data_IF_927711776793
#
_entry.id   IF_927711776793
#
_cell.length_a   1.000
_cell.length_b   1.000
_cell.length_c   1.000
_cell.angle_alpha   90.00
_cell.angle_beta   90.00
_cell.angle_gamma   90.00
#
_symmetry.space_group_name_H-M   'P 1'
#
loop_
_entity.id
_entity.type
_entity.pdbx_description
1 polymer ?
#
# COMPACT_ATOMS: atom_id res chain seq x y z
N UNK A 1 13.04 -1.29 -0.30
CA UNK A 1 12.92 0.02 -0.32
C UNK A 1 12.81 0.64 -1.53
N UNK A 2 13.92 0.13 -2.61
CA UNK A 2 13.94 0.93 -3.99
C UNK A 2 13.53 0.19 -5.41
N UNK A 3 12.74 -1.15 -5.10
CA UNK A 3 11.90 -1.60 -5.95
C UNK A 3 12.82 -2.73 -6.36
N UNK A 4 11.55 -3.41 -7.07
CA UNK A 4 11.99 -4.77 -7.72
C UNK A 4 11.45 -5.19 -8.92
N UNK A 5 11.35 -6.43 -9.59
CA UNK A 5 10.67 -7.09 -10.65
C UNK A 5 10.49 -6.19 -12.00
N UNK A 6 10.07 -6.30 -13.11
CA UNK A 6 9.90 -6.05 -14.08
C UNK A 6 8.53 -5.06 -14.50
N UNK A 7 9.04 -3.92 -15.24
CA UNK A 7 7.79 -3.19 -15.80
C UNK A 7 7.04 -3.70 -16.66
N UNK A 8 7.20 -4.75 -17.34
CA UNK A 8 6.28 -5.23 -18.39
C UNK A 8 5.83 -6.86 -17.70
N UNK A 9 5.91 -6.30 -16.59
CA UNK A 9 5.18 -7.66 -15.53
C UNK A 9 4.83 -7.26 -14.31
N UNK A 10 4.89 -8.05 -13.58
CA UNK A 10 4.74 -8.19 -11.85
C UNK A 10 6.12 -6.92 -11.60
N UNK A 11 5.71 -5.90 -10.78
CA UNK A 11 6.99 -5.23 -10.20
C UNK A 11 6.28 -4.53 -8.84
N UNK A 12 7.06 -3.91 -7.98
CA UNK A 12 7.08 -2.92 -7.16
C UNK A 12 7.72 -2.22 -7.12
N UNK A 13 7.20 -0.74 -7.53
CA UNK A 13 7.92 0.72 -7.90
C UNK A 13 9.17 1.24 -7.07
N UNK A 14 8.87 0.38 -5.46
CA UNK A 14 10.01 0.80 -4.90
C UNK A 14 9.35 2.04 -3.55
N UNK A 15 9.39 2.32 -2.48
CA UNK A 15 9.09 3.17 -1.65
C UNK A 15 9.93 4.39 -1.53
N UNK A 16 10.70 4.20 -1.82
CA UNK A 16 11.93 5.61 -1.98
C UNK A 16 11.07 6.49 -3.07
N UNK A 17 10.70 5.49 -4.12
CA UNK A 17 10.55 6.51 -5.63
C UNK A 17 8.95 6.73 -5.50
N UNK A 18 8.06 6.54 -4.76
CA UNK A 18 6.61 6.22 -4.24
C UNK A 18 6.76 7.78 -3.85
N UNK A 19 7.45 7.75 -2.30
CA UNK A 19 7.42 8.46 -1.71
C UNK A 19 7.29 10.03 -2.54
N UNK A 20 8.78 9.71 -2.86
CA UNK A 20 9.40 11.24 -3.75
C UNK A 20 8.44 11.67 -5.16
N UNK A 21 7.23 10.52 -5.50
CA UNK A 21 6.50 10.92 -6.45
C UNK A 21 5.47 11.54 -5.77
N UNK A 22 4.57 11.43 -4.56
CA UNK A 22 3.16 11.41 -4.02
C UNK A 22 3.80 12.86 -3.55
N UNK A 23 4.96 12.91 -2.92
CA UNK A 23 5.45 14.68 -2.35
C UNK A 23 5.73 15.79 -3.27
N UNK A 24 5.96 15.38 -4.69
CA UNK A 24 6.08 16.11 -5.54
C UNK A 24 4.94 17.50 -6.10
N UNK A 25 3.46 16.92 -5.76
CA UNK A 25 2.80 17.12 -6.44
C UNK A 25 1.43 17.65 -5.23
N UNK A 26 0.47 18.50 -5.16
CA UNK A 26 -0.58 18.59 -3.94
C UNK A 26 -1.32 18.03 -3.75
N UNK A 27 -1.97 16.98 -4.38
CA UNK A 27 -2.44 15.87 -3.83
C UNK A 27 -2.48 14.90 -5.14
N UNK A 28 -2.60 13.12 -4.63
CA UNK A 28 -2.28 12.04 -5.71
C UNK A 28 -3.45 11.16 -4.63
N UNK A 29 -4.47 10.61 -5.89
CA UNK A 29 -5.30 9.48 -5.71
C UNK A 29 -4.71 8.21 -5.74
N UNK A 30 -5.09 7.26 -5.28
CA UNK A 30 -4.74 6.19 -5.48
C UNK A 30 -5.99 5.22 -5.90
N UNK A 31 -5.75 4.08 -6.68
CA UNK A 31 -6.92 3.02 -7.68
C UNK A 31 -6.18 1.73 -7.08
N UNK A 32 -6.86 1.09 -6.86
CA UNK A 32 -6.87 -0.25 -6.36
C UNK A 32 -7.64 -0.90 -7.42
N UNK A 33 -7.02 -2.21 -8.58
CA UNK A 33 -7.69 -2.94 -9.38
C UNK A 33 -7.70 -4.00 -8.96
N UNK A 34 -8.47 -5.09 -9.00
CA UNK A 34 -8.88 -6.65 -8.89
C UNK A 34 -9.52 -7.29 -9.46
N UNK A 35 -9.06 -8.44 -9.77
CA UNK A 35 -9.48 -9.42 -10.66
C UNK A 35 -9.50 -10.63 -10.06
N UNK A 36 -10.82 -11.53 -10.18
CA UNK A 36 -10.55 -12.81 -9.30
C UNK A 36 -10.36 -13.83 -10.38
N UNK A 37 -10.41 -15.18 -10.29
CA UNK A 37 -10.08 -16.35 -11.56
C UNK A 37 -10.80 -16.47 -12.50
N UNK A 38 -12.70 -16.36 -12.11
CA UNK A 38 -13.53 -16.06 -12.65
C UNK A 38 -13.72 -14.56 -13.49
N UNK A 39 -13.14 -14.16 -13.89
CA UNK A 39 -12.98 -12.74 -14.26
C UNK A 39 -13.86 -11.92 -13.52
N UNK A 40 -14.24 -11.92 -12.39
CA UNK A 40 -15.00 -10.66 -12.15
C UNK A 40 -13.81 -9.79 -11.13
N UNK A 41 -14.28 -8.50 -11.91
CA UNK A 41 -13.16 -7.55 -11.36
C UNK A 41 -13.72 -6.40 -10.41
N UNK A 42 -13.02 -5.76 -9.28
CA UNK A 42 -13.84 -5.19 -8.54
C UNK A 42 -12.25 -3.94 -8.08
N UNK A 43 -13.02 -2.76 -8.01
CA UNK A 43 -11.94 -1.79 -7.69
C UNK A 43 -12.27 -1.00 -6.27
N UNK A 44 -11.00 -0.12 -5.76
CA UNK A 44 -11.73 0.72 -4.47
C UNK A 44 -10.71 1.91 -5.17
N UNK A 45 -11.30 2.99 -4.98
CA UNK A 45 -10.69 4.42 -5.38
C UNK A 45 -10.62 5.32 -4.26
N UNK A 46 -9.46 5.96 -3.20
CA UNK A 46 -9.33 6.79 -2.42
C UNK A 46 -8.81 7.95 -3.11
N UNK A 47 -9.45 9.06 -2.55
CA UNK A 47 -9.46 10.81 -2.84
C UNK A 47 -7.94 11.32 -2.35
N UNK A 48 -7.25 10.43 -1.71
CA UNK A 48 -5.99 10.82 -0.95
C UNK A 48 -4.98 10.34 -1.04
N UNK A 49 -3.51 9.92 -1.07
CA UNK A 49 -2.64 8.67 -0.80
C UNK A 49 -1.48 9.33 -0.70
N UNK A 50 -0.73 9.41 0.39
CA UNK A 50 0.18 9.55 0.59
C UNK A 50 0.90 8.61 1.79
N UNK A 51 2.29 8.74 1.39
CA UNK A 51 3.33 7.66 2.19
C UNK A 51 4.56 8.79 3.12
N UNK A 52 4.67 8.59 4.04
CA UNK A 52 6.14 9.04 4.84
C UNK A 52 7.74 8.72 4.26
N UNK A 53 8.10 9.30 4.68
CA UNK A 53 9.92 9.20 3.96
C UNK A 53 10.55 7.95 5.02
N UNK A 54 12.19 7.87 4.23
CA UNK A 54 12.48 6.70 5.10
C UNK A 54 12.34 6.97 6.59
N UNK A 55 12.30 8.03 7.32
CA UNK A 55 12.64 8.39 8.77
C UNK A 55 11.53 8.06 9.24
N UNK A 56 10.45 8.34 8.96
CA UNK A 56 8.83 7.91 9.26
C UNK A 56 8.32 6.45 8.59
N UNK A 57 9.48 5.16 8.43
CA UNK A 57 9.40 4.18 8.03
C UNK A 57 8.14 4.27 7.17
N UNK A 58 8.17 4.67 6.18
CA UNK A 58 7.06 5.37 4.88
C UNK A 58 5.55 4.75 5.20
N UNK A 59 5.23 4.88 6.81
CA UNK A 59 3.87 5.33 6.87
C UNK A 59 2.81 5.65 5.97
N UNK A 60 1.93 4.99 5.89
CA UNK A 60 0.13 5.28 5.46
C UNK A 60 0.09 6.37 5.69
N UNK A 61 0.78 7.64 5.44
CA UNK A 61 0.12 8.98 6.08
C UNK A 61 -1.12 9.33 5.95
N UNK A 62 -1.18 9.49 4.29
CA UNK A 62 -2.66 9.97 4.07
C UNK A 62 -3.10 8.92 3.60
N UNK A 63 -4.78 8.29 3.62
CA UNK A 63 -5.69 7.57 3.07
C UNK A 63 -7.35 8.31 2.93
N UNK A 64 -7.60 8.69 1.61
CA UNK A 64 -8.93 9.72 1.03
C UNK A 64 -9.71 8.71 1.66
N UNK A 65 -11.28 9.41 1.39
CA UNK A 65 -12.44 8.60 1.32
C UNK A 65 -12.37 7.26 0.06
N UNK A 66 -12.68 6.14 0.81
CA UNK A 66 -12.63 4.81 -0.47
C UNK A 66 -14.23 5.30 -1.11
N UNK A 67 -14.02 4.67 -2.71
CA UNK A 67 -15.30 4.64 -2.81
C UNK A 67 -15.29 3.64 -4.25
N UNK A 68 -15.66 2.63 -3.92
CA UNK A 68 -15.16 1.14 -5.09
C UNK A 68 -16.20 0.33 -4.96
N UNK A 69 -16.13 -1.14 -5.87
CA UNK A 69 -17.03 -1.96 -5.65
C UNK A 69 -16.14 -3.61 -4.75
N UNK A 70 -15.24 -3.02 -4.73
CA UNK A 70 -14.35 -4.18 -3.75
C UNK A 70 -14.28 -4.12 -2.20
N UNK A 71 -14.28 -2.73 -1.82
CA UNK A 71 -15.52 -2.98 -0.38
C UNK A 71 -13.71 -1.99 0.29
N UNK A 72 -13.85 -1.35 1.43
CA UNK A 72 -12.25 -0.36 1.82
C UNK A 72 -11.81 -1.26 3.09
N UNK A 73 -10.90 -2.23 2.51
CA UNK A 73 -10.27 -3.09 3.72
C UNK A 73 -8.89 -2.21 3.90
N UNK A 74 -8.28 -1.38 3.13
CA UNK A 74 -7.25 -0.52 3.34
C UNK A 74 -7.53 0.10 4.26
N UNK A 75 -8.41 1.21 4.64
CA UNK A 75 -8.68 2.17 6.02
C UNK A 75 -7.73 1.96 7.05
N UNK A 76 -7.60 0.43 7.28
CA UNK A 76 -7.54 -0.39 9.09
C UNK A 76 -6.13 0.15 8.66
N UNK A 77 -5.47 0.27 7.74
CA UNK A 77 -3.77 0.20 7.79
C UNK A 77 -3.35 1.46 7.88
N UNK A 78 -4.42 2.17 7.67
CA UNK A 78 -3.96 4.26 7.76
C UNK A 78 -3.10 4.19 8.65
N UNK A 79 -2.26 4.91 8.63
CA UNK A 79 -1.56 5.60 9.80
C UNK A 79 -0.37 4.32 10.36
N UNK A 80 0.15 2.95 9.53
CA UNK A 80 0.60 2.46 10.40
C UNK A 80 2.40 2.14 9.01
N UNK A 81 3.29 1.85 9.76
CA UNK A 81 4.28 1.72 9.28
C UNK A 81 4.47 0.76 8.25
N UNK A 82 5.61 1.14 7.26
CA UNK A 82 5.56 -0.41 6.40
C UNK A 82 6.46 -1.34 6.71
N UNK A 83 6.18 -2.50 6.67
CA UNK A 83 6.67 -3.43 7.79
C UNK A 83 7.03 -4.34 6.86
N UNK A 84 8.62 -4.95 6.77
CA UNK A 84 8.55 -6.48 5.67
C UNK A 84 9.25 -7.45 7.34
N UNK A 85 9.77 -8.74 6.52
CA UNK A 85 10.48 -9.75 7.15
C UNK A 85 11.52 -9.59 8.28
N UNK A 86 12.47 -8.34 7.89
CA UNK A 86 13.32 -8.09 8.16
C UNK A 86 13.06 -6.73 9.22
N UNK A 87 12.15 -5.94 9.34
CA UNK A 87 12.15 -4.77 9.63
C UNK A 87 10.49 -4.49 9.87
N UNK A 88 10.10 -5.61 11.60
CA UNK A 88 8.79 -4.75 11.83
C UNK A 88 8.78 -5.23 13.13
N UNK A 89 7.57 -4.61 13.77
CA UNK A 89 7.34 -4.95 15.40
C UNK A 89 6.33 -5.75 16.06
N UNK A 90 5.84 -6.65 14.77
CA UNK A 90 5.23 -8.10 14.58
C UNK A 90 5.36 -9.05 13.97
N UNK A 91 4.88 -10.11 14.08
CA UNK A 91 5.01 -11.11 12.92
C UNK A 91 4.48 -11.13 11.62
N UNK A 92 3.47 -10.50 11.69
CA UNK A 92 2.42 -10.21 10.30
C UNK A 92 3.16 -10.49 8.92
N UNK A 93 4.57 -9.69 8.42
CA UNK A 93 5.26 -10.24 7.51
C UNK A 93 5.69 -11.35 7.08
N UNK A 94 5.90 -12.47 8.45
CA UNK A 94 6.74 -13.47 8.42
C UNK A 94 5.08 -14.36 7.84
N UNK A 95 3.88 -14.25 9.05
CA UNK A 95 3.29 -15.29 8.98
C UNK A 95 2.46 -14.85 7.12
N UNK A 96 1.73 -13.43 6.19
CA UNK A 96 1.60 -13.49 5.24
C UNK A 96 2.83 -13.47 4.00
N UNK A 97 3.77 -13.92 4.57
CA UNK A 97 4.72 -13.54 3.43
C UNK A 97 4.48 -12.99 2.61
N UNK A 98 4.74 -11.34 3.03
CA UNK A 98 4.50 -10.33 2.84
C UNK A 98 4.62 -8.82 3.49
N UNK A 99 5.06 -7.71 2.34
CA UNK A 99 5.23 -6.53 2.75
C UNK A 99 4.28 -5.28 2.66
N UNK A 100 3.98 -5.21 4.16
CA UNK A 100 2.67 -3.98 3.69
C UNK A 100 2.50 -2.90 5.21
N UNK A 101 2.07 -2.19 5.21
CA UNK A 101 1.18 -1.16 6.19
C UNK A 101 0.20 -1.63 7.36
N UNK A 102 0.84 -2.78 7.81
CA UNK A 102 0.11 -4.06 8.43
C UNK A 102 -0.24 -2.94 9.96
N UNK A 103 -1.93 -3.38 10.55
CA UNK A 103 -1.99 -2.91 11.48
C UNK A 103 -1.53 -3.97 12.83
N UNK A 104 -2.35 -5.20 12.45
CA UNK A 104 -2.22 -6.34 13.33
C UNK A 104 -3.58 -7.35 13.09
N UNK A 105 -2.98 -8.48 12.76
CA UNK A 105 -2.38 -9.10 11.22
C UNK A 105 -3.08 -8.54 10.00
N UNK A 106 -4.01 -8.21 10.06
CA UNK A 106 -5.20 -7.99 8.57
C UNK A 106 -6.46 -6.85 9.38
N UNK A 107 -6.96 -6.64 8.41
CA UNK A 107 -7.66 -7.24 7.16
C UNK A 107 -7.35 -5.70 5.59
N UNK A 108 -6.85 -6.63 4.62
CA UNK A 108 -6.55 -6.09 3.58
C UNK A 108 -6.96 -6.89 2.06
#
# INVERSE_FOLDING_TARGET
RDGFGDLGGEFWLGLEKLHRLLSSGPHYELLVELEDFQGVTAFEHYNDFLIGDESENYALKHLGRGTGTAGDSLVLHKGMNFSTYDHTANDCPSYYHGAWWFLQCYDA
#
